data_IF_845328023267
#
_entry.id   IF_845328023267
#
_cell.length_a   1.000
_cell.length_b   1.000
_cell.length_c   1.000
_cell.angle_alpha   90.00
_cell.angle_beta   90.00
_cell.angle_gamma   90.00
#
_symmetry.space_group_name_H-M   'P 1'
#
loop_
_entity.id
_entity.type
_entity.pdbx_description
1 polymer ?
#
# COMPACT_ATOMS: atom_id res chain seq x y z
N UNK A 1 1.90 -23.01 -9.55
CA UNK A 1 2.41 -21.43 -9.89
C UNK A 1 2.04 -21.20 -11.53
N UNK A 2 2.15 -22.40 -12.30
CA UNK A 2 1.84 -21.78 -14.62
C UNK A 2 0.48 -21.36 -14.24
N UNK A 3 -0.35 -22.03 -13.92
CA UNK A 3 -1.80 -21.52 -14.51
C UNK A 3 -2.19 -20.12 -13.76
N UNK A 4 -1.71 -19.77 -13.10
CA UNK A 4 -1.81 -18.00 -12.57
C UNK A 4 -1.56 -17.35 -13.38
N UNK A 5 0.11 -17.68 -13.86
CA UNK A 5 1.11 -16.71 -14.45
C UNK A 5 0.64 -17.05 -15.90
N UNK A 6 0.15 -18.07 -16.32
CA UNK A 6 -0.47 -17.49 -17.63
C UNK A 6 -1.89 -16.95 -18.04
N UNK A 7 -2.15 -16.57 -16.64
CA UNK A 7 -3.78 -16.01 -16.98
C UNK A 7 -3.49 -14.91 -16.41
N UNK A 8 -2.09 -13.85 -16.88
CA UNK A 8 -2.15 -12.64 -16.33
C UNK A 8 -2.18 -11.62 -17.80
N UNK A 9 -2.39 -10.36 -17.55
CA UNK A 9 -2.70 -9.46 -18.75
C UNK A 9 -1.80 -9.37 -19.67
N UNK A 10 -0.24 -9.89 -19.80
CA UNK A 10 0.45 -10.09 -20.66
C UNK A 10 -0.33 -10.77 -21.76
N UNK A 11 -0.21 -12.23 -20.91
CA UNK A 11 -0.93 -12.96 -22.02
C UNK A 11 -1.79 -13.27 -22.83
N UNK A 12 -2.76 -12.32 -22.14
CA UNK A 12 -3.96 -11.98 -22.57
C UNK A 12 -3.98 -11.11 -23.75
N UNK A 13 -3.00 -10.01 -23.38
CA UNK A 13 -2.96 -8.62 -24.15
C UNK A 13 -2.32 -9.14 -25.81
N UNK A 14 -1.12 -10.37 -25.04
CA UNK A 14 -0.69 -10.76 -26.70
C UNK A 14 -1.17 -11.51 -27.55
N UNK A 15 -2.22 -12.95 -26.73
CA UNK A 15 -3.15 -13.18 -27.42
C UNK A 15 -4.35 -12.90 -28.53
N UNK A 16 -4.72 -11.75 -27.41
CA UNK A 16 -5.37 -10.75 -28.50
C UNK A 16 -5.00 -10.23 -29.55
N UNK A 17 -3.34 -9.54 -29.75
CA UNK A 17 -2.91 -9.02 -30.60
C UNK A 17 -2.33 -9.95 -31.22
N UNK A 18 -2.26 -11.73 -31.36
CA UNK A 18 -1.93 -12.34 -32.49
C UNK A 18 -3.54 -12.81 -33.12
N UNK A 19 -4.22 -12.53 -32.57
CA UNK A 19 -5.83 -12.92 -32.63
C UNK A 19 -6.50 -11.49 -34.15
N UNK A 20 -5.54 -10.86 -33.41
CA UNK A 20 -6.10 -9.68 -34.95
C UNK A 20 -4.94 -9.79 -35.78
N UNK A 21 -3.71 -9.61 -35.62
CA UNK A 21 -3.01 -10.34 -36.57
C UNK A 21 -2.91 -11.41 -37.69
N UNK A 22 -3.81 -12.59 -37.33
CA UNK A 22 -4.28 -13.66 -37.95
C UNK A 22 -5.82 -13.60 -38.66
N UNK A 23 -6.02 -11.96 -38.97
CA UNK A 23 -7.43 -11.80 -39.12
C UNK A 23 -8.37 -12.44 -38.94
N UNK A 24 -8.43 -12.77 -37.72
CA UNK A 24 -9.40 -14.16 -36.43
C UNK A 24 -9.31 -14.96 -36.93
N UNK A 25 -8.62 -15.50 -37.85
CA UNK A 25 -8.32 -17.13 -38.13
C UNK A 25 -7.80 -18.33 -37.12
N UNK A 26 -8.57 -19.08 -36.20
CA UNK A 26 -8.25 -19.70 -35.34
C UNK A 26 -7.30 -20.73 -35.45
N UNK A 27 -7.12 -21.33 -37.22
CA UNK A 27 -5.97 -21.83 -37.15
C UNK A 27 -4.63 -21.17 -37.06
N UNK A 28 -4.83 -20.20 -38.19
CA UNK A 28 -3.39 -19.98 -38.12
C UNK A 28 -3.03 -19.26 -36.50
N UNK A 29 -3.30 -18.86 -35.71
CA UNK A 29 -3.67 -18.60 -34.24
C UNK A 29 -3.20 -19.91 -33.32
N UNK A 30 -3.67 -20.63 -33.16
CA UNK A 30 -3.27 -21.97 -33.10
C UNK A 30 -1.86 -22.36 -33.45
N UNK A 31 -1.92 -22.69 -34.28
CA UNK A 31 -0.39 -23.12 -35.23
C UNK A 31 0.55 -22.04 -34.49
N UNK A 32 0.54 -20.33 -34.44
CA UNK A 32 1.43 -19.39 -33.91
C UNK A 32 2.14 -19.83 -32.36
N UNK A 33 0.64 -20.22 -31.55
CA UNK A 33 0.59 -20.00 -30.43
C UNK A 33 1.65 -21.89 -29.94
N UNK A 34 1.21 -22.59 -30.91
CA UNK A 34 2.47 -23.90 -30.79
C UNK A 34 3.54 -23.99 -30.77
N UNK A 35 4.10 -23.15 -31.85
CA UNK A 35 5.50 -23.14 -32.48
C UNK A 35 6.07 -22.62 -32.14
N UNK A 36 5.56 -21.09 -31.87
CA UNK A 36 6.68 -19.89 -31.81
C UNK A 36 5.81 -20.14 -29.22
N UNK A 37 6.33 -20.05 -28.63
CA UNK A 37 6.47 -20.56 -27.54
C UNK A 37 7.25 -19.43 -26.48
N UNK A 38 7.32 -18.33 -27.08
CA UNK A 38 7.57 -17.41 -26.53
C UNK A 38 6.66 -16.66 -25.89
N UNK A 39 6.56 -17.27 -24.34
CA UNK A 39 5.82 -16.82 -23.80
C UNK A 39 6.48 -15.10 -22.66
N UNK A 40 5.54 -14.24 -23.21
CA UNK A 40 5.62 -12.73 -22.82
C UNK A 40 5.77 -12.86 -21.37
N UNK A 41 6.80 -12.84 -20.37
CA UNK A 41 6.90 -13.16 -19.42
C UNK A 41 6.81 -11.35 -18.59
N UNK A 42 5.61 -10.97 -18.05
CA UNK A 42 6.34 -10.43 -17.33
C UNK A 42 6.72 -9.76 -15.93
N UNK A 43 7.02 -8.68 -15.64
CA UNK A 43 7.86 -8.02 -14.30
C UNK A 43 8.07 -8.87 -13.58
N UNK A 44 7.11 -9.28 -13.34
CA UNK A 44 6.85 -9.91 -11.56
C UNK A 44 7.58 -11.68 -12.17
N UNK A 45 7.57 -12.14 -13.03
CA UNK A 45 8.09 -13.54 -13.56
C UNK A 45 9.33 -13.78 -13.88
N UNK A 46 10.26 -11.93 -14.72
CA UNK A 46 11.44 -12.05 -15.26
C UNK A 46 12.11 -11.51 -13.68
N UNK A 47 11.71 -11.36 -13.05
CA UNK A 47 12.68 -10.98 -11.97
C UNK A 47 13.17 -12.36 -10.89
N UNK A 48 14.57 -12.38 -10.77
CA UNK A 48 15.13 -13.28 -9.95
C UNK A 48 14.92 -12.73 -8.46
N UNK A 49 15.07 -14.28 -7.69
CA UNK A 49 14.79 -13.85 -6.65
C UNK A 49 15.47 -12.70 -5.78
N UNK A 50 16.77 -13.07 -6.35
CA UNK A 50 17.87 -12.12 -5.48
C UNK A 50 17.83 -10.46 -5.92
N UNK A 51 17.05 -10.28 -7.21
CA UNK A 51 16.59 -8.74 -7.48
C UNK A 51 15.41 -8.51 -6.97
N UNK A 52 14.70 -9.32 -6.38
CA UNK A 52 13.11 -9.08 -5.68
C UNK A 52 13.66 -8.70 -4.18
N UNK A 53 14.82 -9.35 -3.43
CA UNK A 53 15.14 -9.01 -2.39
C UNK A 53 16.07 -7.71 -2.32
N UNK A 54 16.82 -7.52 -3.30
CA UNK A 54 17.30 -6.12 -3.24
C UNK A 54 16.29 -5.31 -3.58
N UNK A 55 15.30 -5.18 -4.14
CA UNK A 55 14.26 -4.09 -4.26
C UNK A 55 13.72 -4.02 -3.07
N UNK A 56 13.28 -5.16 -1.99
CA UNK A 56 12.50 -4.97 -0.73
C UNK A 56 13.71 -4.33 0.08
N UNK A 57 14.60 -4.71 -0.29
CA UNK A 57 15.88 -3.85 0.77
C UNK A 57 16.27 -2.31 1.05
N UNK A 58 16.22 -1.72 -0.97
CA UNK A 58 15.68 -1.13 -1.20
C UNK A 58 14.80 0.06 -1.25
N UNK A 59 13.13 -0.21 -1.30
CA UNK A 59 12.51 0.11 -0.51
C UNK A 59 12.12 0.26 1.17
N UNK A 60 13.10 -0.41 1.45
CA UNK A 60 13.01 -0.17 3.07
C UNK A 60 13.85 1.01 3.84
N UNK A 61 14.94 1.01 2.91
CA UNK A 61 16.33 2.22 2.73
C UNK A 61 16.02 3.36 2.12
N UNK A 62 15.16 3.64 0.74
CA UNK A 62 15.28 4.70 0.32
C UNK A 62 13.79 4.74 -0.18
N UNK A 63 12.57 4.16 0.42
CA UNK A 63 11.23 4.43 0.36
C UNK A 63 10.95 4.69 -1.04
N UNK A 64 10.11 5.16 -2.06
CA UNK A 64 9.87 5.30 -2.98
C UNK A 64 10.78 6.19 -3.98
N UNK A 65 12.24 6.59 -3.65
CA UNK A 65 12.42 7.34 -4.65
C UNK A 65 13.26 6.37 -5.69
N UNK A 66 12.36 6.17 -6.59
CA UNK A 66 12.71 4.92 -7.75
C UNK A 66 14.31 5.11 -8.29
N UNK A 67 14.62 6.41 -8.52
CA UNK A 67 16.04 6.96 -8.89
C UNK A 67 17.15 6.50 -8.27
N UNK A 68 16.81 6.52 -6.66
CA UNK A 68 18.00 5.66 -5.46
C UNK A 68 18.23 4.62 -5.56
N UNK A 69 16.99 3.71 -5.44
CA UNK A 69 16.98 2.46 -5.70
C UNK A 69 17.52 1.82 -7.06
N UNK A 70 17.43 2.77 -8.20
CA UNK A 70 17.77 2.27 -9.45
C UNK A 70 19.57 2.13 -8.94
N UNK A 71 20.10 3.38 -8.78
CA UNK A 71 21.27 4.09 -9.08
C UNK A 71 22.29 2.69 -7.99
N UNK A 72 21.48 2.43 -6.79
CA UNK A 72 22.16 2.05 -5.62
C UNK A 72 22.08 0.40 -5.81
N UNK A 73 20.80 -0.11 -5.84
CA UNK A 73 20.46 -1.65 -5.82
C UNK A 73 20.53 -2.07 -7.40
N UNK A 74 19.83 -1.31 -8.61
CA UNK A 74 19.12 -2.23 -9.52
C UNK A 74 19.61 -1.21 -10.92
N UNK A 75 21.26 -0.99 -10.98
CA UNK A 75 21.72 -0.13 -11.68
C UNK A 75 21.68 -0.57 -13.53
N UNK A 76 21.15 -2.38 -13.57
CA UNK A 76 21.29 -2.76 -14.82
C UNK A 76 19.69 -2.83 -14.81
N UNK A 77 19.02 -2.29 -14.33
CA UNK A 77 17.10 -2.18 -14.22
C UNK A 77 17.14 -0.88 -15.06
N UNK A 78 15.91 -0.61 -15.64
CA UNK A 78 15.40 0.39 -16.42
C UNK A 78 14.62 1.46 -15.28
N UNK A 79 14.13 2.42 -15.27
CA UNK A 79 13.21 3.27 -14.69
C UNK A 79 11.79 2.77 -14.57
N UNK A 80 12.06 2.52 -15.71
CA UNK A 80 10.21 1.81 -16.33
C UNK A 80 9.92 0.73 -15.42
N UNK A 81 11.03 -0.39 -15.75
CA UNK A 81 10.88 -1.72 -14.98
C UNK A 81 10.81 -2.03 -13.36
N UNK A 82 11.26 -1.13 -12.74
CA UNK A 82 11.62 -1.08 -11.29
C UNK A 82 9.83 -0.34 -11.15
N UNK A 83 9.40 0.79 -11.77
CA UNK A 83 8.30 1.37 -11.39
C UNK A 83 7.27 -0.19 -12.04
N UNK A 84 7.04 -0.48 -12.97
CA UNK A 84 6.28 -1.47 -13.58
C UNK A 84 6.35 -2.95 -12.63
N UNK A 85 7.21 -3.01 -12.04
CA UNK A 85 7.68 -3.83 -10.93
C UNK A 85 6.92 -3.66 -9.78
N UNK A 86 7.37 -2.45 -9.08
CA UNK A 86 6.44 -2.51 -8.05
C UNK A 86 4.88 -2.18 -7.62
N UNK A 87 4.27 -1.89 -9.08
CA UNK A 87 2.82 -2.22 -9.17
C UNK A 87 2.58 -3.34 -9.12
N UNK A 88 3.09 -4.00 -9.60
CA UNK A 88 2.87 -6.01 -9.67
C UNK A 88 3.23 -6.75 -8.37
N UNK A 89 4.22 -6.02 -7.37
CA UNK A 89 4.75 -6.70 -6.14
C UNK A 89 3.89 -6.01 -5.18
N UNK A 90 2.69 -5.11 -5.34
CA UNK A 90 1.93 -4.50 -4.28
C UNK A 90 0.81 -5.46 -4.48
N UNK A 91 0.41 -6.27 -5.79
CA UNK A 91 -0.53 -7.09 -5.79
C UNK A 91 -0.23 -8.66 -5.29
N UNK A 92 1.48 -8.98 -4.77
CA UNK A 92 1.38 -10.11 -4.56
C UNK A 92 0.60 -10.25 -2.71
N UNK A 93 0.55 -11.69 -2.38
CA UNK A 93 0.11 -12.17 -1.44
C UNK A 93 1.19 -11.90 -0.22
N UNK A 94 2.47 -12.10 -0.81
CA UNK A 94 3.37 -11.37 0.45
C UNK A 94 3.61 -9.80 0.99
N UNK A 95 3.55 -9.20 -0.11
CA UNK A 95 3.14 -7.53 0.38
C UNK A 95 1.89 -7.16 1.30
N UNK A 96 0.86 -7.73 0.59
CA UNK A 96 -0.44 -7.85 1.42
C UNK A 96 -0.26 -7.93 2.36
N UNK A 97 0.43 -9.30 2.96
CA UNK A 97 0.27 -10.19 3.99
C UNK A 97 1.76 -9.02 5.15
N UNK A 98 2.62 -8.52 4.53
CA UNK A 98 3.18 -8.00 5.11
C UNK A 98 3.04 -6.84 5.48
N UNK A 99 1.85 -5.72 5.07
CA UNK A 99 1.62 -4.46 5.27
C UNK A 99 0.30 -4.93 6.46
N UNK A 100 -0.52 -6.03 6.62
CA UNK A 100 -1.47 -6.56 7.20
C UNK A 100 -0.68 -6.41 8.73
N UNK A 101 0.47 -7.33 8.49
CA UNK A 101 0.88 -7.42 9.88
C UNK A 101 1.48 -6.00 10.19
N UNK A 102 2.19 -5.37 9.39
CA UNK A 102 2.93 -4.00 10.33
C UNK A 102 1.81 -3.07 10.43
N UNK A 103 0.68 -2.99 10.03
CA UNK A 103 -0.53 -2.54 10.62
C UNK A 103 -0.96 -2.93 12.06
N UNK A 104 -1.21 -4.22 12.06
CA UNK A 104 -1.49 -4.72 13.35
C UNK A 104 -0.32 -4.47 13.89
N UNK A 105 1.25 -4.65 14.18
CA UNK A 105 2.09 -4.40 14.92
C UNK A 105 2.06 -2.72 15.33
N UNK A 106 1.22 -1.99 14.64
CA UNK A 106 1.01 -0.35 14.58
C UNK A 106 0.06 -0.57 15.75
N UNK A 107 -1.06 -0.97 15.33
CA UNK A 107 -2.63 -0.72 16.57
C UNK A 107 -2.35 -1.31 17.18
N UNK A 108 -1.62 -2.44 17.44
CA UNK A 108 -1.46 -2.98 19.16
C UNK A 108 -0.15 -2.33 19.51
N UNK A 109 0.49 -0.91 19.36
CA UNK A 109 1.26 -0.06 19.91
C UNK A 109 0.04 1.01 20.15
N UNK A 110 -0.55 1.32 19.59
CA UNK A 110 -1.58 2.17 19.97
C UNK A 110 -1.97 2.29 21.83
N UNK A 111 -1.60 3.23 22.38
CA UNK A 111 -2.39 3.47 24.02
C UNK A 111 -3.43 3.52 24.12
N UNK A 112 -3.98 2.23 24.80
CA UNK A 112 -5.56 2.40 25.00
C UNK A 112 -5.82 3.45 25.76
N UNK A 113 -6.74 4.89 25.56
CA UNK A 113 -6.65 5.65 25.75
C UNK A 113 -8.19 5.56 27.01
N UNK A 114 -8.03 5.61 28.11
CA UNK A 114 -9.68 4.99 28.81
C UNK A 114 -10.34 6.78 28.58
N UNK A 115 -11.57 6.89 27.81
CA UNK A 115 -12.37 8.14 28.12
C UNK A 115 -13.10 7.73 29.18
N UNK A 116 -13.14 8.25 30.32
CA UNK A 116 -14.13 7.99 31.26
C UNK A 116 -15.58 8.38 31.17
N UNK A 117 -16.56 7.63 31.35
CA UNK A 117 -17.93 8.08 30.99
C UNK A 117 -18.35 8.96 31.58
N UNK A 118 -18.65 10.41 30.95
CA UNK A 118 -18.83 11.64 31.43
C UNK A 118 -20.56 11.92 31.54
N UNK A 119 -21.27 10.76 31.28
CA UNK A 119 -22.72 11.12 30.96
C UNK A 119 -23.29 11.01 32.84
N UNK A 120 -22.18 11.19 33.56
CA UNK A 120 -23.33 11.51 34.87
C UNK A 120 -22.67 12.95 35.16
N UNK A 121 -24.33 13.97 34.20
CA UNK A 121 -24.29 15.16 34.97
C UNK A 121 -24.47 15.17 36.15
N UNK A 122 -23.93 16.06 36.97
CA UNK A 122 -23.90 16.36 38.37
C UNK A 122 -22.84 17.23 38.97
N UNK A 123 -21.89 17.93 37.96
CA UNK A 123 -20.98 18.95 38.56
C UNK A 123 -21.58 20.33 38.87
N UNK A 124 -21.05 20.62 39.68
CA UNK A 124 -21.15 21.90 39.78
C UNK A 124 -20.99 23.00 38.86
N UNK A 125 -21.49 24.06 38.76
CA UNK A 125 -20.94 24.48 37.28
C UNK A 125 -19.79 25.56 37.52
N UNK A 126 -18.98 25.15 36.65
CA UNK A 126 -17.51 26.01 36.56
C UNK A 126 -17.41 26.95 35.90
N UNK A 127 -17.01 28.01 35.89
CA UNK A 127 -16.57 29.40 35.25
C UNK A 127 -15.52 29.01 34.37
N UNK A 128 -14.76 29.28 33.21
CA UNK A 128 -13.74 29.42 32.74
C UNK A 128 -13.02 30.24 32.54
N UNK A 129 -11.88 30.51 32.29
CA UNK A 129 -10.98 31.36 32.55
C UNK A 129 -10.99 31.99 30.94
N UNK A 130 -11.05 31.61 30.33
CA UNK A 130 -11.57 31.91 28.70
C UNK A 130 -12.56 30.95 28.19
N UNK A 131 -12.93 31.72 27.22
CA UNK A 131 -14.30 31.52 26.59
C UNK A 131 -14.50 30.12 25.75
N UNK A 132 -14.66 28.95 26.06
CA UNK A 132 -15.18 27.75 25.08
C UNK A 132 -14.73 27.98 23.52
N UNK A 133 -14.01 27.67 22.91
CA UNK A 133 -13.59 28.01 21.72
C UNK A 133 -14.50 27.43 20.59
N UNK A 134 -15.21 26.70 20.27
CA UNK A 134 -16.75 26.53 19.85
C UNK A 134 -18.05 27.30 19.97
N UNK A 135 -18.33 27.59 21.09
CA UNK A 135 -19.53 28.21 21.49
C UNK A 135 -19.20 29.35 22.40
N UNK A 136 -18.00 29.98 22.72
CA UNK A 136 -17.85 31.05 23.09
C UNK A 136 -18.07 31.23 24.61
N UNK A 137 -19.30 30.40 25.11
CA UNK A 137 -19.73 30.39 26.13
C UNK A 137 -18.58 30.17 27.77
N UNK A 138 -18.47 31.15 28.46
CA UNK A 138 -18.03 31.21 29.32
C UNK A 138 -18.01 30.31 30.97
N UNK A 139 -19.62 29.84 30.85
CA UNK A 139 -20.15 28.92 31.85
C UNK A 139 -20.69 27.39 31.65
N UNK A 140 -20.11 26.46 31.92
CA UNK A 140 -20.76 25.19 31.54
C UNK A 140 -20.85 24.25 33.14
N UNK A 141 -22.12 23.57 32.66
CA UNK A 141 -22.22 22.58 33.84
C UNK A 141 -21.34 21.57 33.57
N UNK A 142 -20.29 21.36 32.45
CA UNK A 142 -19.41 19.76 32.13
C UNK A 142 -18.23 20.93 31.55
N UNK A 143 -17.35 22.09 31.90
CA UNK A 143 -16.14 22.07 31.43
C UNK A 143 -15.38 21.08 31.92
N UNK A 144 -14.76 20.35 30.72
CA UNK A 144 -13.80 19.62 30.77
C UNK A 144 -12.39 19.87 30.69
N UNK A 145 -11.51 19.84 30.95
CA UNK A 145 -9.94 20.20 30.63
C UNK A 145 -8.91 18.99 29.58
N UNK A 146 -8.48 19.77 28.58
CA UNK A 146 -7.93 19.49 27.42
C UNK A 146 -6.67 18.91 27.85
N UNK A 147 -5.87 17.41 27.68
CA UNK A 147 -4.89 17.42 28.29
C UNK A 147 -4.82 16.68 29.01
N UNK A 148 -3.47 16.51 29.71
CA UNK A 148 -3.21 16.10 30.73
C UNK A 148 -3.02 16.95 31.98
N UNK A 149 -2.91 17.18 33.44
CA UNK A 149 -2.68 18.00 34.64
C UNK A 149 -1.81 18.67 34.74
N UNK A 150 -0.64 18.85 33.88
CA UNK A 150 0.19 19.65 33.62
C UNK A 150 0.32 20.36 32.71
N UNK A 151 -0.50 20.11 31.48
CA UNK A 151 -0.60 20.57 30.34
C UNK A 151 -1.61 21.56 30.23
N UNK A 152 -2.66 21.10 31.62
CA UNK A 152 -4.13 22.36 31.62
C UNK A 152 -3.98 23.81 31.44
N UNK A 153 -3.46 24.62 30.73
CA UNK A 153 -3.84 25.30 30.76
C UNK A 153 -4.95 26.10 31.07
N UNK A 154 -5.14 26.61 32.70
CA UNK A 154 -5.75 27.15 33.36
C UNK A 154 -7.00 28.26 33.03
#
# INVERSE_FOLDING_TARGET
MTAAAASRDVTLLHAMALLHQAGYDIGQVSFVILHFQEAEMDQIEEWSAAEANLFEDALEKYGKDFSDVRVDFLPWKSPRDIVEYYYMWKTTNRYVEQKKKKNAEHESKLKQVYIPNHSKTGGTTVKGIEPCEGCKVMESSAWHAWGPTNMQLR
#
